data_IF_888621099285
#
_entry.id   IF_888621099285
#
_cell.length_a   1.000
_cell.length_b   1.000
_cell.length_c   1.000
_cell.angle_alpha   90.00
_cell.angle_beta   90.00
_cell.angle_gamma   90.00
#
_symmetry.space_group_name_H-M   'P 1'
#
loop_
_entity.id
_entity.type
_entity.pdbx_description
1 polymer ?
#
# COMPACT_ATOMS: atom_id res chain seq x y z
N UNK A 1 -12.95 5.11 13.30
CA UNK A 1 -13.30 3.23 12.76
C UNK A 1 -12.30 2.96 12.50
N UNK A 2 -11.31 1.99 13.05
CA UNK A 2 -10.23 1.42 13.08
C UNK A 2 -9.66 0.20 12.71
N UNK A 3 -9.01 -0.06 11.48
CA UNK A 3 -8.01 -1.39 11.73
C UNK A 3 -8.20 -2.23 11.35
N UNK A 4 -9.35 -3.28 11.58
CA UNK A 4 -9.38 -4.88 11.12
C UNK A 4 -9.96 -4.82 10.09
N UNK A 5 -10.30 -3.67 8.83
CA UNK A 5 -10.88 -3.55 7.56
C UNK A 5 -9.52 -3.86 6.47
N UNK A 6 -8.34 -3.58 7.27
CA UNK A 6 -7.54 -3.76 6.45
C UNK A 6 -6.54 -5.24 6.41
N UNK A 7 -6.57 -5.89 7.13
CA UNK A 7 -6.24 -7.16 7.20
C UNK A 7 -7.00 -8.18 6.08
N UNK A 8 -8.23 -8.13 6.11
CA UNK A 8 -9.29 -9.12 5.45
C UNK A 8 -9.12 -8.77 3.99
N UNK A 9 -8.42 -8.30 3.36
CA UNK A 9 -8.59 -7.76 1.85
C UNK A 9 -6.99 -8.25 1.17
N UNK A 10 -5.77 -8.80 2.00
CA UNK A 10 -4.38 -8.68 1.67
C UNK A 10 -4.19 -9.78 0.91
N UNK A 11 -4.57 -10.83 0.82
CA UNK A 11 -4.18 -11.66 -0.27
C UNK A 11 -5.28 -11.73 -1.74
N UNK A 12 -6.01 -11.33 -1.72
CA UNK A 12 -6.79 -11.33 -2.98
C UNK A 12 -7.05 -10.49 -3.35
N UNK A 13 -7.14 -9.15 -2.87
CA UNK A 13 -7.55 -7.45 -3.61
C UNK A 13 -6.01 -7.11 -3.70
N UNK A 14 -5.22 -7.19 -3.12
CA UNK A 14 -3.49 -6.28 -3.41
C UNK A 14 -3.24 -6.64 -4.62
N UNK A 15 -2.73 -7.96 -5.13
CA UNK A 15 -2.66 -8.34 -6.34
C UNK A 15 -3.44 -7.79 -7.32
N UNK A 16 -5.03 -7.28 -7.35
CA UNK A 16 -5.55 -6.77 -8.00
C UNK A 16 -5.25 -5.03 -8.45
N UNK A 17 -5.09 -4.88 -6.91
CA UNK A 17 -4.74 -3.44 -7.28
C UNK A 17 -2.88 -2.91 -7.52
N UNK A 18 -2.57 -3.88 -7.33
CA UNK A 18 -0.87 -3.98 -7.80
C UNK A 18 -0.81 -3.92 -9.65
N UNK A 19 -2.21 -4.86 -9.92
CA UNK A 19 -2.26 -4.95 -11.51
C UNK A 19 -2.96 -3.66 -11.87
N UNK A 20 -3.62 -2.99 -11.79
CA UNK A 20 -4.18 -1.71 -12.45
C UNK A 20 -3.11 -0.64 -12.37
N UNK A 21 -2.29 -0.53 -10.95
CA UNK A 21 -0.90 0.06 -10.66
C UNK A 21 0.00 0.04 -11.76
N UNK A 22 0.54 -1.54 -12.11
CA UNK A 22 1.42 -1.49 -12.92
C UNK A 22 0.71 -1.49 -14.63
N UNK A 23 -0.44 -1.55 -14.82
CA UNK A 23 -1.16 -1.12 -15.86
C UNK A 23 -1.31 0.15 -16.33
N UNK A 24 -1.13 1.41 -15.54
CA UNK A 24 -1.19 2.50 -15.25
C UNK A 24 0.62 3.13 -15.48
N UNK A 25 1.55 2.30 -15.56
CA UNK A 25 2.93 2.36 -15.60
C UNK A 25 3.95 2.48 -15.05
N UNK A 26 3.53 2.01 -13.44
CA UNK A 26 4.72 1.86 -12.22
C UNK A 26 5.09 0.66 -12.43
N UNK A 27 6.63 0.59 -12.56
CA UNK A 27 7.39 -0.63 -12.06
C UNK A 27 6.79 -1.61 -10.34
N UNK A 28 6.45 -2.50 -10.61
CA UNK A 28 6.46 -3.10 -9.87
C UNK A 28 7.14 -3.96 -9.50
N UNK A 29 7.84 -4.82 -8.47
CA UNK A 29 8.30 -5.71 -8.30
C UNK A 29 7.73 -6.99 -8.28
N UNK A 30 8.38 -8.15 -9.22
CA UNK A 30 7.34 -9.57 -8.93
C UNK A 30 7.34 -9.87 -7.58
N UNK A 31 6.10 -11.29 -6.89
CA UNK A 31 5.52 -11.34 -5.86
C UNK A 31 6.47 -12.20 -5.32
N UNK A 32 6.81 -12.51 -4.14
CA UNK A 32 7.44 -13.07 -3.27
C UNK A 32 6.85 -14.87 -3.33
N UNK A 33 7.13 -15.90 -3.37
CA UNK A 33 6.50 -17.19 -2.71
C UNK A 33 6.95 -17.39 -1.16
N UNK A 34 5.63 -17.49 -0.48
CA UNK A 34 5.78 -17.62 0.62
C UNK A 34 4.90 -18.63 1.09
N UNK A 35 5.42 -19.71 2.21
CA UNK A 35 4.72 -20.70 2.84
C UNK A 35 3.86 -20.02 3.94
N UNK A 36 2.56 -20.26 4.06
CA UNK A 36 1.80 -19.95 5.13
C UNK A 36 1.35 -20.52 5.49
N UNK A 37 1.04 -21.11 6.90
CA UNK A 37 0.32 -22.32 7.34
C UNK A 37 0.04 -24.01 6.34
N UNK A 38 1.23 -24.18 6.01
CA UNK A 38 1.24 -24.64 5.08
C UNK A 38 0.86 -25.04 3.54
N UNK A 39 0.53 -23.76 3.20
CA UNK A 39 0.19 -23.09 1.61
C UNK A 39 0.73 -22.56 1.30
N UNK A 40 1.18 -22.66 -0.14
CA UNK A 40 2.48 -22.18 -0.83
C UNK A 40 1.04 -20.54 -1.36
N UNK A 41 1.47 -19.16 -1.63
CA UNK A 41 0.97 -18.18 -1.80
C UNK A 41 2.17 -17.12 -2.03
N UNK A 42 1.64 -16.29 -3.13
CA UNK A 42 2.04 -15.18 -3.69
C UNK A 42 1.90 -14.07 -2.86
N UNK A 43 2.89 -12.94 -2.21
CA UNK A 43 2.86 -12.22 -1.56
C UNK A 43 3.23 -10.70 -2.50
N UNK A 44 2.65 -10.47 -2.79
CA UNK A 44 2.36 -8.85 -3.65
C UNK A 44 2.76 -7.53 -2.47
N UNK A 45 3.14 -6.88 -3.13
CA UNK A 45 3.88 -5.24 -2.28
C UNK A 45 2.16 -4.93 -2.09
N UNK A 46 2.48 -4.25 -0.92
CA UNK A 46 0.71 -4.02 -0.43
C UNK A 46 0.38 -2.36 -0.55
N UNK A 47 -0.30 -2.49 -2.03
CA UNK A 47 -0.76 -1.33 -2.56
C UNK A 47 -2.54 -0.68 -2.21
N UNK A 48 -2.37 -0.14 -1.35
CA UNK A 48 -4.06 -0.07 -1.40
C UNK A 48 -4.36 1.79 -1.49
N UNK A 49 -6.06 2.06 -1.87
CA UNK A 49 -6.48 3.34 -1.42
C UNK A 49 -7.97 3.47 -1.42
N UNK A 50 -8.33 4.16 -1.12
CA UNK A 50 -9.62 4.40 -1.13
C UNK A 50 -10.55 5.26 -2.42
N UNK A 51 -11.58 4.34 -2.54
CA UNK A 51 -12.23 4.35 -4.08
C UNK A 51 -12.29 5.62 -4.21
N UNK A 52 -11.83 7.15 -3.45
CA UNK A 52 -12.41 8.25 -4.28
C UNK A 52 -11.13 8.74 -5.17
N UNK A 53 -9.94 8.02 -4.64
CA UNK A 53 -8.68 8.21 -5.33
C UNK A 53 -8.91 7.34 -6.74
N UNK A 54 -9.56 6.67 -6.75
CA UNK A 54 -9.35 5.59 -8.25
C UNK A 54 -10.35 4.62 -8.32
N UNK A 55 -11.66 4.90 -9.14
CA UNK A 55 -12.45 4.37 -9.01
C UNK A 55 -12.61 3.35 -10.19
N UNK A 56 -12.42 4.10 -11.35
CA UNK A 56 -12.33 3.66 -12.41
C UNK A 56 -10.52 3.76 -13.04
N UNK A 57 -10.48 2.75 -14.07
CA UNK A 57 -8.95 3.04 -14.43
C UNK A 57 -8.17 3.88 -14.81
N UNK A 58 -8.89 4.76 -15.48
CA UNK A 58 -8.70 6.31 -16.26
C UNK A 58 -8.21 6.96 -15.19
N UNK A 59 -9.06 6.99 -13.83
CA UNK A 59 -8.62 7.98 -12.80
C UNK A 59 -7.47 7.22 -12.07
N UNK A 60 -6.90 6.52 -12.40
CA UNK A 60 -5.37 5.95 -11.67
C UNK A 60 -4.61 5.91 -12.84
N UNK A 61 -5.05 6.16 -13.80
CA UNK A 61 -3.53 6.41 -15.03
C UNK A 61 -3.55 8.02 -15.34
N UNK A 62 -4.69 8.90 -14.48
CA UNK A 62 -4.26 9.83 -14.85
C UNK A 62 -3.29 10.68 -13.81
N UNK A 63 -3.64 9.85 -12.14
CA UNK A 63 -2.65 10.66 -11.32
C UNK A 63 -1.56 9.80 -11.26
N UNK A 64 -1.10 8.96 -11.94
CA UNK A 64 0.46 8.30 -11.62
C UNK A 64 1.12 8.66 -12.89
N UNK A 65 2.27 9.55 -12.77
CA UNK A 65 2.78 9.74 -14.42
C UNK A 65 4.26 9.73 -13.17
N UNK A 66 5.36 10.10 -15.07
CA UNK A 66 6.48 10.18 -14.38
C UNK A 66 7.32 7.95 -14.27
N UNK A 67 8.61 7.78 -14.27
CA UNK A 67 9.13 6.81 -14.02
C UNK A 67 8.74 6.60 -12.43
N UNK A 68 7.71 5.79 -12.20
CA UNK A 68 7.90 5.14 -10.53
C UNK A 68 7.93 3.62 -10.24
N UNK A 69 8.53 3.81 -9.56
CA UNK A 69 8.89 2.31 -9.18
C UNK A 69 8.49 1.58 -7.99
N UNK A 70 8.21 0.26 -7.38
CA UNK A 70 7.95 -0.13 -5.92
C UNK A 70 8.08 -1.24 -5.89
N UNK A 71 8.77 -1.15 -4.76
CA UNK A 71 10.17 -2.61 -4.45
C UNK A 71 8.40 -3.98 -3.88
N UNK A 72 8.89 -4.85 -3.78
CA UNK A 72 8.34 -6.44 -3.23
C UNK A 72 7.73 -5.97 -1.97
N UNK A 73 8.70 -5.83 -0.83
CA UNK A 73 8.13 -5.29 0.45
C UNK A 73 7.56 -3.84 0.63
N UNK A 74 7.58 -3.54 -0.51
CA UNK A 74 6.68 -2.21 -0.09
C UNK A 74 5.28 -1.86 0.03
N UNK A 75 5.03 -0.99 1.23
CA UNK A 75 3.77 -0.95 1.48
C UNK A 75 2.94 0.84 1.24
N UNK A 76 1.94 0.63 0.24
CA UNK A 76 1.42 2.15 0.17
C UNK A 76 0.03 2.54 0.48
N UNK A 77 -0.74 3.48 1.01
CA UNK A 77 -1.55 3.79 1.02
C UNK A 77 -2.13 5.41 1.19
N UNK A 78 -3.36 4.91 -0.02
CA UNK A 78 -3.71 6.13 -0.43
C UNK A 78 -5.13 6.58 -0.04
N UNK A 79 -5.03 7.93 0.82
CA UNK A 79 -6.44 8.37 1.42
C UNK A 79 -6.73 9.68 1.13
N UNK A 80 -6.47 9.84 -0.12
CA UNK A 80 -7.09 11.30 -0.77
C UNK A 80 -7.67 11.60 -1.61
N UNK A 81 -8.49 12.52 -2.47
CA UNK A 81 -8.86 12.60 -3.21
C UNK A 81 -8.06 12.62 -4.97
N UNK A 82 -7.02 13.77 -4.02
CA UNK A 82 -6.62 14.44 -5.48
C UNK A 82 -4.98 14.36 -5.32
N UNK A 83 -4.33 12.99 -5.20
CA UNK A 83 -3.30 12.60 -4.79
C UNK A 83 -2.58 12.06 -6.12
N UNK A 84 -1.68 12.46 -6.59
CA UNK A 84 -0.66 12.31 -7.63
C UNK A 84 0.53 11.69 -7.25
N UNK A 85 1.07 10.37 -8.33
CA UNK A 85 2.35 10.07 -7.85
C UNK A 85 3.28 10.38 -8.88
N UNK A 86 4.09 10.98 -9.12
CA UNK A 86 4.99 11.41 -10.02
C UNK A 86 6.35 11.19 -9.51
N UNK A 87 6.85 10.64 -10.51
CA UNK A 87 8.48 9.92 -10.40
C UNK A 87 8.76 9.58 -9.56
N UNK A 88 7.82 8.26 -8.54
CA UNK A 88 8.20 7.66 -7.11
C UNK A 88 9.20 6.59 -6.96
N UNK A 89 9.73 6.74 -6.28
CA UNK A 89 10.76 5.26 -5.75
C UNK A 89 10.32 4.91 -4.73
N UNK A 90 9.52 3.76 -4.80
CA UNK A 90 8.96 3.03 -2.77
C UNK A 90 9.65 1.75 -2.74
N UNK A 91 10.38 2.01 -1.19
CA UNK A 91 11.15 1.23 -1.01
C UNK A 91 11.12 1.10 0.53
N UNK A 92 9.63 0.36 1.36
CA UNK A 92 9.45 0.92 2.29
C UNK A 92 7.84 0.96 2.73
N UNK A 93 7.48 1.72 3.61
CA UNK A 93 5.62 1.67 3.82
C UNK A 93 5.76 3.52 3.97
N UNK A 94 4.59 3.91 2.57
CA UNK A 94 4.22 4.91 2.96
C UNK A 94 2.61 5.45 2.75
N UNK A 95 2.23 6.40 3.77
CA UNK A 95 0.72 6.74 3.81
C UNK A 95 0.71 7.85 3.53
N UNK A 96 -0.33 8.26 2.82
CA UNK A 96 -0.75 9.49 2.24
C UNK A 96 -1.90 10.24 2.92
N UNK A 97 -2.58 10.64 3.61
CA UNK A 97 -3.54 10.85 4.04
C UNK A 97 -3.83 12.85 3.27
N UNK A 98 -5.05 12.72 2.87
CA UNK A 98 -5.52 14.30 2.59
C UNK A 98 -7.08 14.77 2.45
N UNK A 99 -7.11 15.83 3.00
CA UNK A 99 -8.46 16.46 2.91
C UNK A 99 -8.91 16.57 1.47
N UNK A 100 -10.14 16.17 0.60
CA UNK A 100 -10.79 15.83 -0.43
C UNK A 100 -10.42 16.73 -1.07
N UNK A 101 -10.07 18.68 -0.83
CA UNK A 101 -10.09 19.49 -1.24
C UNK A 101 -8.02 19.88 -1.77
N UNK A 102 -7.41 18.87 -0.76
CA UNK A 102 -6.35 19.31 -1.08
C UNK A 102 -5.56 18.81 -2.86
N UNK A 103 -4.60 19.16 -2.93
CA UNK A 103 -4.05 18.80 -4.08
C UNK A 103 -2.49 18.03 -3.51
N UNK A 104 -2.26 16.94 -3.79
CA UNK A 104 -0.54 16.66 -3.31
C UNK A 104 -0.26 15.69 -4.33
N UNK A 105 0.95 16.39 -4.71
CA UNK A 105 2.13 15.52 -5.81
C UNK A 105 2.84 14.92 -4.78
N UNK A 106 3.09 13.55 -4.88
CA UNK A 106 4.16 13.07 -4.38
C UNK A 106 5.32 11.85 -5.23
N UNK A 107 6.39 12.29 -4.97
CA UNK A 107 7.49 11.90 -5.67
C UNK A 107 8.78 11.31 -5.04
N UNK A 108 9.94 11.32 -5.29
CA UNK A 108 11.16 11.48 -5.23
C UNK A 108 11.48 9.79 -4.36
N UNK A 109 12.51 9.83 -3.82
CA UNK A 109 13.14 8.32 -3.18
C UNK A 109 12.66 8.16 -1.64
N UNK A 110 11.62 7.11 -1.27
CA UNK A 110 11.34 7.07 -0.30
C UNK A 110 11.61 5.70 0.56
N UNK A 111 12.31 5.51 0.84
CA UNK A 111 13.38 4.48 1.77
C UNK A 111 13.02 4.30 3.28
N UNK A 112 12.64 3.22 4.02
CA UNK A 112 12.47 2.75 5.37
C UNK A 112 12.58 1.50 5.39
N UNK A 113 12.38 1.01 6.59
CA UNK A 113 12.20 -0.31 7.18
C UNK A 113 10.79 -0.67 7.01
N UNK A 114 9.82 -0.44 6.62
CA UNK A 114 8.01 -0.56 6.06
C UNK A 114 8.08 -1.23 7.00
N UNK A 115 6.79 -2.39 6.78
CA UNK A 115 6.08 -3.33 7.81
C UNK A 115 6.90 -4.72 7.55
N UNK A 116 6.96 -5.49 8.96
CA UNK A 116 7.35 -6.74 8.66
C UNK A 116 6.42 -8.30 8.45
N UNK A 117 6.71 -8.98 7.62
CA UNK A 117 5.20 -10.05 7.72
C UNK A 117 6.22 -10.69 9.00
N UNK A 118 5.02 -11.26 9.81
CA UNK A 118 5.06 -12.31 10.91
C UNK A 118 4.10 -13.36 10.86
N UNK A 119 4.60 -14.28 10.61
CA UNK A 119 3.30 -16.00 10.28
C UNK A 119 2.76 -16.10 12.07
N UNK A 120 1.60 -16.43 11.60
CA UNK A 120 1.19 -16.65 13.03
C UNK A 120 0.52 -18.00 12.76
N UNK A 121 0.71 -18.89 14.04
CA UNK A 121 0.20 -20.26 14.05
C UNK A 121 -1.21 -20.37 14.02
N UNK A 122 -2.18 -20.98 13.24
CA UNK A 122 -3.42 -21.06 13.98
C UNK A 122 -4.07 -21.72 14.89
N UNK A 123 -3.02 -22.13 15.74
CA UNK A 123 -2.87 -22.92 17.35
C UNK A 123 -2.92 -22.08 18.25
N UNK A 124 -2.37 -20.75 17.68
CA UNK A 124 -1.64 -19.64 19.06
C UNK A 124 -2.73 -19.63 19.71
N UNK A 125 -3.85 -19.44 20.48
CA UNK A 125 -4.61 -19.22 21.76
C UNK A 125 -4.14 -17.78 21.89
N UNK A 126 -3.12 -17.26 22.06
CA UNK A 126 -2.48 -15.86 22.50
C UNK A 126 -2.98 -14.70 21.82
N UNK A 127 -3.11 -15.02 20.04
CA UNK A 127 -3.47 -14.46 19.31
C UNK A 127 -4.96 -14.43 19.26
N UNK A 128 -5.52 -13.33 18.65
CA UNK A 128 -7.35 -13.41 18.10
C UNK A 128 -7.66 -13.70 17.00
N UNK A 129 -8.68 -14.68 17.16
CA UNK A 129 -9.40 -15.64 15.93
C UNK A 129 -8.75 -15.23 14.40
N UNK A 130 -9.48 -13.84 14.54
CA UNK A 130 -9.43 -13.32 13.49
C UNK A 130 -7.78 -13.18 11.98
N UNK A 131 -6.94 -12.93 13.47
CA UNK A 131 -5.50 -13.36 12.71
C UNK A 131 -5.10 -14.53 12.61
N UNK A 132 -5.47 -15.81 13.36
CA UNK A 132 -5.38 -17.02 13.17
C UNK A 132 -5.55 -17.38 12.26
N UNK A 133 -7.01 -17.17 11.89
CA UNK A 133 -7.40 -17.92 10.76
C UNK A 133 -6.56 -17.34 8.75
N UNK A 134 -6.15 -16.02 9.10
CA UNK A 134 -5.34 -15.53 8.07
C UNK A 134 -4.39 -16.06 8.18
N UNK A 135 -3.39 -16.24 9.28
CA UNK A 135 -1.99 -16.94 9.33
C UNK A 135 -1.03 -16.19 9.35
N UNK A 136 -0.98 -14.93 9.40
CA UNK A 136 0.25 -14.10 9.42
C UNK A 136 -0.71 -12.48 10.21
N UNK A 137 0.39 -11.60 10.19
CA UNK A 137 -0.06 -9.80 10.87
C UNK A 137 1.30 -9.43 10.41
N UNK A 138 0.80 -8.24 10.39
CA UNK A 138 2.09 -7.17 9.92
C UNK A 138 2.31 -6.37 10.81
N UNK A 139 3.77 -6.11 11.47
CA UNK A 139 4.24 -5.62 12.09
C UNK A 139 4.92 -4.43 11.77
N UNK A 140 4.21 -2.84 12.45
CA UNK A 140 4.76 -1.89 11.76
C UNK A 140 5.93 -1.13 12.00
N UNK A 141 7.02 -1.70 11.53
CA UNK A 141 8.35 -1.43 12.27
C UNK A 141 8.56 0.42 11.67
N UNK A 142 8.30 0.70 10.49
CA UNK A 142 8.32 2.72 10.23
C UNK A 142 7.75 2.61 9.32
N UNK A 143 7.17 3.95 9.07
CA UNK A 143 6.26 3.99 7.76
C UNK A 143 6.50 5.87 7.69
N UNK A 144 6.60 6.07 6.91
CA UNK A 144 6.58 7.66 6.41
C UNK A 144 5.08 8.19 6.37
N UNK A 145 4.50 8.92 6.85
CA UNK A 145 2.93 9.18 7.32
C UNK A 145 3.06 10.52 6.94
N UNK A 146 2.37 11.21 5.91
CA UNK A 146 2.05 12.30 5.74
C UNK A 146 0.34 12.63 5.40
N UNK A 147 0.23 14.09 6.40
CA UNK A 147 -1.04 14.08 6.54
C UNK A 147 -1.29 15.56 6.07
N UNK A 148 -2.08 15.93 5.10
CA UNK A 148 -2.85 17.28 4.66
C UNK A 148 -4.04 17.75 5.27
N UNK A 149 -4.14 18.29 5.66
CA UNK A 149 -5.29 18.84 6.34
C UNK A 149 -5.99 20.04 6.15
N UNK A 150 -5.17 21.22 5.10
CA UNK A 150 -5.60 21.84 4.81
C UNK A 150 -5.75 21.97 3.24
N UNK A 151 -6.79 22.60 2.48
CA UNK A 151 -7.35 22.45 0.96
C UNK A 151 -6.29 23.58 0.68
N UNK A 152 -5.03 23.26 0.21
CA UNK A 152 -3.83 23.75 -0.94
C UNK A 152 -3.42 22.47 -1.52
N UNK A 153 -2.54 23.60 -2.44
CA UNK A 153 -1.24 22.41 -3.42
C UNK A 153 -0.03 21.76 -2.35
N UNK A 154 0.40 21.02 -2.47
CA UNK A 154 1.66 20.17 -1.76
C UNK A 154 2.17 19.42 -3.21
N UNK A 155 3.40 19.84 -3.18
CA UNK A 155 4.21 19.28 -4.05
C UNK A 155 5.61 18.70 -2.59
N UNK A 156 5.76 17.19 -2.91
CA UNK A 156 6.89 16.68 -1.74
C UNK A 156 7.83 15.80 -2.87
N UNK A 157 9.27 16.00 -3.05
CA UNK A 157 10.15 15.47 -3.68
C UNK A 157 10.97 14.80 -2.13
N UNK A 158 11.07 13.69 -1.60
CA UNK A 158 11.75 13.18 -0.49
C UNK A 158 13.21 12.52 -1.27
#
# INVERSE_FOLDING_TARGET
MPMLKLCFLVVFTEGTKCRFIVQAGVRVEEPVKQVLNSQEVEVWSLITWKLKWGMIFSDIKMKVSGNCEVSERSMMAIMGRNVFIEGLTLDGALIIDSVDDAEVKMGGLIKNSGWAMETVDYKDTSVPEEIRIIGFRFNKVEQLEKKFTQPRRFSMED
#
